data_IF_913745827739
#
_entry.id   IF_913745827739
#
_cell.length_a   1.000
_cell.length_b   1.000
_cell.length_c   1.000
_cell.angle_alpha   90.00
_cell.angle_beta   90.00
_cell.angle_gamma   90.00
#
_symmetry.space_group_name_H-M   'P 1'
#
loop_
_entity.id
_entity.type
_entity.pdbx_description
1 polymer ?
#
# COMPACT_ATOMS: atom_id res chain seq x y z
N UNK A 1 21.67 8.98 18.28
CA UNK A 1 20.20 8.87 17.81
C UNK A 1 19.54 9.49 16.67
N UNK A 2 19.46 8.93 15.31
CA UNK A 2 19.42 9.63 14.57
C UNK A 2 17.52 9.21 14.34
N UNK A 3 16.87 10.58 14.45
CA UNK A 3 15.72 10.44 13.64
C UNK A 3 15.22 10.37 12.32
N UNK A 4 15.25 8.97 11.61
CA UNK A 4 15.62 9.33 10.40
C UNK A 4 13.69 9.75 10.09
N UNK A 5 14.17 10.81 9.29
CA UNK A 5 13.03 11.93 8.94
C UNK A 5 12.35 12.11 7.75
N UNK A 6 11.28 10.94 8.07
CA UNK A 6 9.92 11.38 7.31
C UNK A 6 9.71 12.28 6.51
N UNK A 7 9.74 13.68 6.71
CA UNK A 7 10.15 15.10 6.31
C UNK A 7 10.79 15.36 4.51
N UNK A 8 11.77 13.56 4.92
CA UNK A 8 12.74 13.67 3.39
C UNK A 8 12.06 13.14 2.24
N UNK A 9 11.30 12.55 2.18
CA UNK A 9 10.31 11.77 1.62
C UNK A 9 9.31 12.74 0.58
N UNK A 10 8.52 12.99 1.50
CA UNK A 10 7.23 14.24 1.03
C UNK A 10 7.99 15.03 0.51
N UNK A 11 8.63 16.02 1.14
CA UNK A 11 9.51 17.08 0.26
C UNK A 11 9.88 16.68 -0.88
N UNK A 12 10.78 15.49 -1.18
CA UNK A 12 11.28 14.40 -2.29
C UNK A 12 10.28 14.48 -3.69
N UNK A 13 8.85 14.08 -3.05
CA UNK A 13 8.08 13.67 -3.76
C UNK A 13 7.47 15.18 -4.34
N UNK A 14 7.50 15.68 -3.79
CA UNK A 14 6.63 17.18 -3.89
C UNK A 14 7.64 18.26 -4.96
N UNK A 15 9.04 17.52 -4.74
CA UNK A 15 9.84 18.54 -5.59
C UNK A 15 9.97 17.93 -6.89
N UNK A 16 10.11 16.41 -6.91
CA UNK A 16 9.90 15.39 -8.27
C UNK A 16 8.83 16.36 -8.98
N UNK A 17 7.22 16.40 -8.19
CA UNK A 17 6.06 16.37 -8.84
C UNK A 17 6.36 17.99 -9.65
N UNK A 18 6.96 18.85 -9.03
CA UNK A 18 6.76 20.70 -9.46
C UNK A 18 8.20 20.58 -10.86
N UNK A 19 9.07 19.57 -10.67
CA UNK A 19 10.00 19.58 -11.65
C UNK A 19 9.26 18.72 -13.13
N UNK A 20 8.41 18.02 -12.87
CA UNK A 20 7.46 17.39 -14.10
C UNK A 20 6.43 18.26 -13.92
N UNK A 21 6.26 19.67 -13.88
CA UNK A 21 5.26 19.98 -13.81
C UNK A 21 3.49 20.04 -13.39
N UNK A 22 3.49 18.96 -12.77
CA UNK A 22 2.56 18.57 -12.51
C UNK A 22 2.00 19.29 -11.11
N UNK A 23 0.66 19.60 -11.44
CA UNK A 23 -0.33 20.10 -10.08
C UNK A 23 -0.53 19.01 -9.05
N UNK A 24 -0.73 18.94 -8.20
CA UNK A 24 -1.04 17.61 -6.94
C UNK A 24 -2.17 16.77 -7.24
N UNK A 25 -3.03 17.53 -8.26
CA UNK A 25 -4.14 16.76 -8.43
C UNK A 25 -3.74 16.22 -9.88
N UNK A 26 -3.23 16.29 -10.52
CA UNK A 26 -2.64 15.74 -11.76
C UNK A 26 -1.46 15.03 -11.56
N UNK A 27 -0.88 14.99 -10.51
CA UNK A 27 -0.15 13.88 -10.32
C UNK A 27 -0.78 12.43 -9.08
N UNK A 28 -1.75 12.40 -8.53
CA UNK A 28 -2.89 12.26 -7.84
C UNK A 28 -3.72 10.96 -8.92
N UNK A 29 -4.03 11.58 -9.92
CA UNK A 29 -5.19 11.27 -11.30
C UNK A 29 -3.49 9.72 -12.08
N UNK A 30 -2.42 10.80 -12.48
CA UNK A 30 -1.75 9.77 -12.82
C UNK A 30 -1.27 8.67 -12.16
N UNK A 31 -1.13 8.65 -11.08
CA UNK A 31 -0.43 8.25 -9.77
C UNK A 31 -1.60 7.05 -9.44
N UNK A 32 -3.33 7.05 -9.70
CA UNK A 32 -3.72 6.16 -9.14
C UNK A 32 -4.86 6.45 -7.68
N UNK A 33 -3.82 7.66 -7.32
CA UNK A 33 -4.71 7.52 -5.26
C UNK A 33 -5.26 8.67 -5.58
N UNK A 34 -5.81 8.99 -3.79
CA UNK A 34 -6.47 9.71 -4.20
C UNK A 34 -5.45 11.31 -3.54
N UNK A 35 -6.49 12.31 -3.73
CA UNK A 35 -5.78 13.89 -3.51
C UNK A 35 -5.77 14.25 -2.86
N UNK A 36 -5.99 14.17 -1.44
CA UNK A 36 -6.19 13.79 0.15
C UNK A 36 -4.99 13.13 0.33
N UNK A 37 -5.05 12.05 -0.07
CA UNK A 37 -4.31 11.12 0.38
C UNK A 37 -2.68 11.36 -0.61
N UNK A 38 -2.39 11.66 -1.44
CA UNK A 38 -0.87 12.64 -1.77
C UNK A 38 -0.67 13.52 -1.54
N UNK A 39 -1.99 14.52 -0.84
CA UNK A 39 -1.21 15.51 0.47
C UNK A 39 -0.93 15.33 1.47
N UNK A 40 -1.25 14.25 1.79
CA UNK A 40 -0.75 13.89 3.04
C UNK A 40 0.43 13.24 3.37
N UNK A 41 0.76 12.95 2.18
CA UNK A 41 2.47 12.35 2.30
C UNK A 41 3.37 13.30 1.65
N UNK A 42 2.74 14.35 1.08
CA UNK A 42 3.97 15.16 0.86
C UNK A 42 4.39 16.16 1.69
N UNK A 43 3.26 16.17 3.11
CA UNK A 43 3.88 16.74 4.44
C UNK A 43 3.98 15.73 5.08
N UNK A 44 4.75 14.65 5.06
CA UNK A 44 4.77 13.66 5.63
C UNK A 44 3.76 13.31 7.02
N UNK A 45 2.91 13.53 6.82
CA UNK A 45 1.45 12.98 7.58
C UNK A 45 1.74 11.60 7.25
N UNK A 46 1.67 11.04 6.23
CA UNK A 46 1.50 9.83 6.31
C UNK A 46 2.44 9.02 5.33
N UNK A 47 3.02 7.63 6.02
CA UNK A 47 3.33 6.75 5.66
C UNK A 47 3.30 5.90 4.48
N UNK A 48 3.39 5.82 3.02
CA UNK A 48 2.58 4.86 1.87
C UNK A 48 3.02 4.31 1.70
N UNK A 49 2.07 2.79 1.62
CA UNK A 49 2.76 1.28 1.28
C UNK A 49 4.03 1.46 -0.09
N UNK A 50 4.72 0.22 -0.12
CA UNK A 50 5.45 0.33 -1.30
C UNK A 50 4.89 0.27 -2.76
N UNK A 51 3.86 -0.15 -2.54
CA UNK A 51 2.59 -0.05 -3.69
C UNK A 51 2.87 1.30 -4.35
N UNK A 52 2.14 2.68 -3.42
CA UNK A 52 2.30 3.44 -3.59
C UNK A 52 3.34 4.48 -4.38
N UNK A 53 4.51 3.59 -3.59
CA UNK A 53 5.35 4.82 -3.84
C UNK A 53 5.97 3.91 -5.19
N UNK A 54 5.27 2.77 -5.72
CA UNK A 54 5.45 2.51 -7.34
C UNK A 54 4.55 3.08 -8.17
N UNK A 55 3.28 3.62 -7.69
CA UNK A 55 2.78 4.19 -8.86
C UNK A 55 2.94 5.99 -8.76
N UNK A 56 3.51 6.07 -7.65
CA UNK A 56 3.77 7.84 -7.55
C UNK A 56 5.31 7.69 -8.36
N UNK A 57 6.40 6.17 -8.26
CA UNK A 57 7.05 6.79 -8.96
C UNK A 57 7.01 6.60 -10.71
N UNK A 58 6.37 5.66 -11.03
CA UNK A 58 5.78 5.46 -12.31
C UNK A 58 5.46 7.21 -13.42
N UNK A 59 4.27 7.29 -11.91
CA UNK A 59 3.92 8.75 -12.87
C UNK A 59 5.05 9.83 -12.79
N UNK A 60 5.46 9.58 -11.91
CA UNK A 60 6.73 10.71 -12.36
C UNK A 60 7.69 10.21 -12.65
N UNK A 61 8.02 9.15 -13.40
CA UNK A 61 9.22 9.12 -14.44
C UNK A 61 10.28 8.79 -13.28
N UNK A 62 10.31 8.65 -12.20
CA UNK A 62 11.66 7.69 -11.79
C UNK A 62 11.53 6.60 -10.88
N UNK A 63 12.83 6.46 -10.54
CA UNK A 63 13.07 5.22 -9.57
C UNK A 63 12.50 4.73 -8.70
N UNK A 64 11.61 3.84 -8.57
CA UNK A 64 10.73 3.58 -7.68
C UNK A 64 11.98 3.05 -5.99
N UNK A 65 13.17 2.57 -6.26
CA UNK A 65 14.22 2.37 -5.33
C UNK A 65 14.67 3.83 -4.47
N UNK A 66 14.66 4.67 -5.15
CA UNK A 66 15.23 5.97 -4.87
C UNK A 66 14.08 6.78 -3.62
N UNK A 67 12.66 6.60 -4.22
CA UNK A 67 11.93 6.61 -3.19
C UNK A 67 11.67 5.32 -1.90
N UNK A 68 11.97 4.20 -1.84
CA UNK A 68 11.96 3.09 -1.23
C UNK A 68 13.27 3.62 -0.74
N UNK A 69 14.63 3.85 -1.05
CA UNK A 69 15.66 4.28 0.15
C UNK A 69 15.30 5.36 1.03
N UNK A 70 14.58 6.45 0.52
CA UNK A 70 14.28 7.61 1.52
C UNK A 70 13.06 7.58 2.28
N UNK A 71 11.97 6.51 2.01
CA UNK A 71 10.78 5.63 2.72
C UNK A 71 11.65 4.86 4.42
N UNK A 72 12.97 4.58 3.51
CA UNK A 72 13.39 4.13 4.89
C UNK A 72 13.27 2.42 4.87
N UNK A 73 12.40 2.28 3.33
CA UNK A 73 12.34 0.90 3.18
C UNK A 73 13.43 0.27 2.14
N UNK A 74 14.13 0.73 1.81
CA UNK A 74 15.43 0.08 1.45
C UNK A 74 16.71 0.72 1.85
N UNK A 75 17.47 -0.10 2.40
CA UNK A 75 18.84 0.32 3.06
C UNK A 75 19.52 1.05 1.49
N UNK A 76 20.08 2.54 1.71
CA UNK A 76 21.10 3.02 0.57
C UNK A 76 22.22 1.71 -0.03
N UNK A 77 21.86 1.07 -0.97
CA UNK A 77 23.44 0.09 -0.92
C UNK A 77 24.25 0.52 -1.98
N UNK A 78 25.01 0.68 -0.38
CA UNK A 78 26.34 1.33 0.25
C UNK A 78 27.53 0.36 -0.88
N UNK A 79 26.85 -0.84 -1.61
CA UNK A 79 27.28 -1.60 -2.27
C UNK A 79 27.98 -1.12 -3.41
N UNK A 80 27.95 0.18 -4.22
CA UNK A 80 28.55 0.69 -5.31
C UNK A 80 29.37 1.51 -4.59
N UNK A 81 29.37 2.15 -3.68
CA UNK A 81 30.45 2.62 -2.76
C UNK A 81 31.80 2.41 -2.40
N UNK A 82 31.17 0.74 -1.86
CA UNK A 82 32.56 -0.07 -1.48
C UNK A 82 32.96 -0.47 -2.64
N UNK A 83 32.53 -1.04 -3.50
CA UNK A 83 33.16 -1.67 -5.25
C UNK A 83 34.27 -0.85 -5.75
N UNK A 84 33.36 0.36 -5.85
CA UNK A 84 34.32 1.41 -6.32
C UNK A 84 35.50 2.13 -5.60
N UNK A 85 35.71 1.96 -4.03
CA UNK A 85 36.37 2.01 -3.53
C UNK A 85 37.89 1.39 -3.60
N UNK A 86 37.27 0.01 -3.51
CA UNK A 86 38.42 -1.17 -4.02
C UNK A 86 38.65 -1.28 -5.26
N UNK A 87 38.18 -0.72 -6.14
CA UNK A 87 38.71 -0.60 -7.20
C UNK A 87 39.92 0.44 -7.63
N UNK A 88 39.18 1.73 -7.15
CA UNK A 88 39.90 3.15 -7.06
C UNK A 88 40.78 2.76 -6.33
N UNK A 89 41.35 2.36 -5.27
CA UNK A 89 42.44 1.94 -4.46
C UNK A 89 44.04 1.52 -5.19
N UNK A 90 44.99 2.06 -5.13
CA UNK A 90 46.19 2.33 -6.12
C UNK A 90 47.33 1.35 -5.30
N UNK A 91 47.13 1.21 -4.02
CA UNK A 91 47.79 0.39 -2.97
C UNK A 91 47.61 -1.31 -3.28
N UNK A 92 46.31 -1.93 -3.88
CA UNK A 92 46.23 -2.92 -4.16
C UNK A 92 46.22 -3.41 -5.53
N UNK A 93 46.73 -4.67 -5.45
CA UNK A 93 46.87 -5.59 -7.07
C UNK A 93 45.43 -6.01 -7.27
N UNK A 94 45.94 -6.01 -8.84
CA UNK A 94 44.44 -6.45 -9.49
C UNK A 94 44.09 -7.82 -9.32
N UNK A 95 44.99 -8.82 -8.79
CA UNK A 95 44.62 -9.71 -8.39
C UNK A 95 43.72 -10.08 -6.56
N UNK A 96 44.22 -9.02 -5.78
CA UNK A 96 43.95 -8.80 -4.63
C UNK A 96 42.64 -8.34 -4.53
N UNK A 97 42.51 -7.76 -5.26
CA UNK A 97 40.83 -6.36 -5.42
C UNK A 97 40.13 -7.58 -6.43
N UNK A 98 40.30 -8.64 -7.22
CA UNK A 98 39.61 -9.82 -7.24
C UNK A 98 38.81 -10.46 -6.20
N UNK A 99 40.04 -10.81 -5.68
CA UNK A 99 39.40 -11.74 -4.35
C UNK A 99 39.04 -11.00 -3.09
N UNK A 100 39.19 -9.82 -2.84
CA UNK A 100 37.98 -8.79 -2.11
C UNK A 100 36.93 -8.81 -2.60
N UNK A 101 36.66 -8.37 -3.77
CA UNK A 101 35.52 -8.26 -4.52
C UNK A 101 34.79 -9.49 -4.07
N UNK A 102 35.07 -10.68 -4.61
CA UNK A 102 34.72 -12.03 -4.53
C UNK A 102 33.98 -12.30 -3.26
N UNK A 103 35.04 -11.90 -1.93
CA UNK A 103 34.26 -12.58 -0.90
C UNK A 103 33.49 -11.29 0.06
N UNK A 104 33.41 -10.23 -0.82
CA UNK A 104 32.18 -9.10 -0.45
C UNK A 104 31.05 -9.49 -0.97
N UNK A 105 30.83 -10.17 -2.53
CA UNK A 105 29.44 -10.55 -3.16
C UNK A 105 29.10 -11.93 -2.32
N UNK A 106 30.31 -12.69 -1.83
CA UNK A 106 29.91 -13.83 -1.22
C UNK A 106 28.70 -13.54 -0.08
N UNK A 107 29.74 -12.58 1.22
CA UNK A 107 28.87 -12.20 2.24
C UNK A 107 27.66 -11.60 1.75
N UNK A 108 27.72 -10.45 0.89
CA UNK A 108 26.40 -9.84 0.61
C UNK A 108 25.29 -10.77 0.08
N UNK A 109 25.61 -11.86 -0.57
CA UNK A 109 24.42 -13.20 -1.00
C UNK A 109 23.83 -14.02 -0.02
N UNK A 110 25.08 -13.66 1.06
CA UNK A 110 24.82 -14.97 2.25
C UNK A 110 23.46 -13.65 3.14
N UNK A 111 24.10 -12.65 3.14
CA UNK A 111 22.95 -11.84 4.21
C UNK A 111 21.65 -11.18 3.17
N UNK A 112 21.27 -11.16 2.34
CA UNK A 112 20.28 -10.56 1.61
C UNK A 112 19.02 -12.34 1.34
N UNK A 113 20.21 -13.51 1.58
CA UNK A 113 19.55 -14.84 2.07
C UNK A 113 19.08 -14.86 2.94
N UNK A 114 19.34 -14.73 3.81
CA UNK A 114 19.01 -14.29 5.31
C UNK A 114 18.02 -13.44 5.74
N UNK A 115 18.05 -12.15 5.06
CA UNK A 115 17.29 -11.06 5.52
C UNK A 115 15.90 -11.53 4.66
N UNK A 116 15.79 -12.13 3.53
CA UNK A 116 15.08 -12.40 2.76
C UNK A 116 14.18 -13.95 3.19
N UNK A 117 15.13 -14.89 4.29
CA UNK A 117 14.50 -15.67 5.05
C UNK A 117 13.64 -14.88 6.09
N UNK A 118 14.39 -13.98 6.73
CA UNK A 118 13.71 -13.30 7.80
C UNK A 118 12.28 -12.74 7.83
N UNK A 119 11.90 -12.32 6.13
CA UNK A 119 11.02 -11.10 5.61
C UNK A 119 10.06 -12.34 5.26
N UNK A 120 9.44 -13.42 4.71
CA UNK A 120 8.18 -13.84 4.52
C UNK A 120 8.28 -15.09 5.17
N UNK A 121 6.92 -15.63 4.95
CA UNK A 121 5.47 -14.87 4.74
C UNK A 121 4.93 -15.08 6.26
N UNK A 122 4.17 -13.47 6.41
CA UNK A 122 3.44 -13.98 7.81
C UNK A 122 2.24 -14.16 6.47
N UNK A 123 1.65 -15.57 6.30
CA UNK A 123 0.57 -16.31 5.94
C UNK A 123 -0.55 -15.66 6.71
N UNK A 124 -0.98 -14.71 6.44
CA UNK A 124 -2.45 -14.58 6.38
C UNK A 124 -3.19 -15.66 6.17
N UNK A 125 -3.29 -16.34 7.75
CA UNK A 125 -4.26 -17.56 7.77
C UNK A 125 -5.72 -16.78 8.14
N UNK A 126 -6.38 -16.21 7.35
CA UNK A 126 -7.84 -15.88 7.56
C UNK A 126 -8.33 -16.77 7.09
N UNK A 127 -8.86 -17.83 7.16
CA UNK A 127 -9.86 -18.74 6.49
C UNK A 127 -10.68 -19.17 7.52
N UNK A 128 -11.82 -18.88 8.07
CA UNK A 128 -13.34 -19.20 8.13
C UNK A 128 -13.50 -20.25 9.10
N UNK A 129 -13.79 -19.90 10.39
CA UNK A 129 -14.42 -21.00 11.55
C UNK A 129 -15.33 -20.11 12.01
N UNK A 130 -16.64 -19.24 11.67
CA UNK A 130 -17.90 -19.50 12.06
C UNK A 130 -19.19 -19.87 10.79
N UNK A 131 -19.77 -21.26 11.65
CA UNK A 131 -20.76 -21.25 11.87
C UNK A 131 -20.79 -22.74 12.38
N UNK A 132 -21.44 -23.32 13.21
CA UNK A 132 -21.90 -24.44 13.35
C UNK A 132 -22.22 -24.95 14.91
N UNK A 133 -22.73 -23.92 15.80
CA UNK A 133 -23.41 -24.46 16.86
C UNK A 133 -24.83 -25.26 17.07
N UNK A 134 -24.69 -26.41 16.67
CA UNK A 134 -25.81 -26.99 16.79
C UNK A 134 -26.54 -26.58 18.29
N UNK A 135 -27.57 -25.98 18.56
CA UNK A 135 -28.52 -25.88 19.37
C UNK A 135 -29.39 -26.84 19.43
N UNK A 136 -29.64 -27.38 20.19
CA UNK A 136 -30.27 -29.79 20.02
C UNK A 136 -31.31 -28.85 20.89
N UNK A 137 -32.90 -28.55 19.61
CA UNK A 137 -34.35 -28.59 20.31
C UNK A 137 -35.04 -29.65 20.37
N UNK A 138 -34.99 -29.46 22.21
CA UNK A 138 -35.95 -30.27 22.69
C UNK A 138 -37.38 -30.68 22.54
N UNK A 139 -38.15 -31.28 22.56
CA UNK A 139 -38.92 -31.32 22.12
C UNK A 139 -40.10 -31.26 23.35
N UNK A 140 -41.26 -30.45 23.29
CA UNK A 140 -42.57 -30.55 23.55
C UNK A 140 -43.64 -30.07 23.15
N UNK A 141 -44.67 -30.62 22.66
CA UNK A 141 -46.09 -30.77 22.33
C UNK A 141 -46.94 -29.45 21.77
N UNK A 142 -47.35 -28.81 20.80
CA UNK A 142 -49.13 -29.37 20.41
C UNK A 142 -50.03 -28.68 20.90
N UNK A 143 -51.41 -28.24 19.64
CA UNK A 143 -52.43 -27.97 19.68
C UNK A 143 -52.59 -26.18 19.56
N UNK A 144 -53.35 -25.69 18.62
CA UNK A 144 -54.26 -25.96 18.08
C UNK A 144 -54.59 -24.52 17.17
N UNK A 145 -54.96 -24.84 15.96
CA UNK A 145 -56.56 -24.94 14.77
C UNK A 145 -57.18 -22.96 14.79
N UNK A 146 -57.58 -23.50 13.71
CA UNK A 146 -58.43 -22.58 13.20
C UNK A 146 -58.77 -21.04 12.66
N UNK A 147 -58.83 -20.58 11.59
CA UNK A 147 -59.84 -19.72 11.10
C UNK A 147 -59.81 -18.55 10.35
N UNK A 148 -59.91 -18.61 8.55
CA UNK A 148 -61.19 -17.79 8.31
C UNK A 148 -61.22 -16.44 8.33
N UNK A 149 -60.94 -14.98 7.74
CA UNK A 149 -61.83 -15.06 6.29
C UNK A 149 -61.42 -13.86 5.71
N UNK A 150 -61.76 -13.88 4.62
CA UNK A 150 -61.58 -13.02 3.23
C UNK A 150 -62.42 -11.78 3.91
N UNK A 151 -62.71 -10.66 2.66
CA UNK A 151 -63.70 -9.56 2.53
C UNK A 151 -63.41 -8.23 3.18
N UNK A 152 -63.42 -7.27 2.46
CA UNK A 152 -63.92 -6.70 0.93
C UNK A 152 -63.36 -4.84 0.48
N UNK A 153 -63.44 -4.59 -0.91
CA UNK A 153 -63.78 -3.71 -1.76
C UNK A 153 -63.56 -2.49 -0.94
N UNK A 154 -62.52 -1.45 -1.84
CA UNK A 154 -63.28 -0.56 -2.75
C UNK A 154 -63.84 0.67 -2.27
N UNK A 155 -63.03 1.68 -3.17
CA UNK A 155 -63.34 3.28 -3.41
C UNK A 155 -62.61 4.30 -3.34
N UNK A 156 -62.06 4.97 -4.76
CA UNK A 156 -62.66 5.71 -5.43
C UNK A 156 -62.21 6.94 -4.66
N UNK A 157 -61.06 8.00 -5.05
CA UNK A 157 -60.97 8.11 -6.27
C UNK A 157 -60.90 9.94 -6.39
N UNK A 158 -59.77 10.59 -7.48
CA UNK A 158 -59.78 11.90 -7.18
C UNK A 158 -58.37 12.64 -7.72
N UNK A 159 -57.99 12.56 -9.36
CA UNK A 159 -57.13 13.41 -9.94
C UNK A 159 -57.73 14.77 -10.48
N UNK A 160 -57.12 15.49 -10.72
CA UNK A 160 -56.12 17.04 -10.23
C UNK A 160 -56.98 18.12 -10.90
N UNK A 161 -56.36 19.60 -10.27
CA UNK A 161 -56.32 20.51 -11.25
C UNK A 161 -55.42 21.32 -10.79
N UNK A 162 -54.90 21.80 -11.96
CA UNK A 162 -54.23 23.12 -12.42
C UNK A 162 -53.86 24.32 -11.74
N UNK A 163 -53.00 25.34 -11.66
CA UNK A 163 -52.82 26.77 -12.11
C UNK A 163 -51.71 26.83 -11.99
N UNK A 164 -50.72 27.06 -12.42
CA UNK A 164 -50.43 28.66 -13.08
C UNK A 164 -50.32 30.24 -12.41
N UNK A 165 -49.33 30.85 -12.76
CA UNK A 165 -48.70 32.08 -12.74
C UNK A 165 -47.55 32.41 -12.00
N UNK A 166 -46.83 32.65 -12.77
CA UNK A 166 -46.07 33.90 -12.94
C UNK A 166 -45.69 35.13 -12.14
#
# INVERSE_FOLDING_TARGET
MATLRVSSLGEYIREQRRNAQYSLRQLAEVAGVSNPYLSQIERGLRRPSAEILQQIAKALRISAEQLYIRAGILEESDDRRVEAAILADTSITERQKRVLLEIYESFRRETATTTARKSGPETVATAEASQGRAHDGDHDRAQEAHGIESVVRRGRGGRPRDREAS
#
